data_IF_489454047620
#
_entry.id   IF_489454047620
#
_cell.length_a   1.000
_cell.length_b   1.000
_cell.length_c   1.000
_cell.angle_alpha   90.00
_cell.angle_beta   90.00
_cell.angle_gamma   90.00
#
_symmetry.space_group_name_H-M   'P 1'
#
loop_
_entity.id
_entity.type
_entity.pdbx_description
1 polymer ?
#
# COMPACT_ATOMS: atom_id res chain seq x y z
N UNK A 1 -18.93 -10.81 -6.35
CA UNK A 1 -18.07 -10.89 -4.78
C UNK A 1 -16.80 -9.33 -5.13
N UNK A 2 -16.66 -9.29 -4.40
CA UNK A 2 -15.79 -8.14 -4.18
C UNK A 2 -14.45 -8.57 -3.76
N UNK A 3 -13.49 -7.80 -3.75
CA UNK A 3 -12.21 -8.08 -2.92
C UNK A 3 -12.46 -6.71 -1.49
N UNK A 4 -12.18 -7.30 0.01
CA UNK A 4 -12.18 -6.43 0.54
C UNK A 4 -10.47 -6.43 1.45
N UNK A 5 -10.01 -5.51 1.70
CA UNK A 5 -8.80 -4.97 2.01
C UNK A 5 -8.75 -4.38 3.24
N UNK A 6 -8.59 -5.22 4.78
CA UNK A 6 -8.14 -4.23 5.84
C UNK A 6 -6.68 -4.56 6.08
N UNK A 7 -6.61 -3.40 7.19
CA UNK A 7 -5.45 -2.87 7.67
C UNK A 7 -5.66 -3.84 9.60
N UNK A 8 -4.96 -4.65 10.44
CA UNK A 8 -4.49 -4.30 11.23
C UNK A 8 -3.80 -3.21 12.54
N UNK A 9 -3.66 -2.43 11.83
CA UNK A 9 -3.41 -1.20 12.26
C UNK A 9 -4.08 0.17 12.48
N UNK A 10 -5.25 -0.10 11.43
CA UNK A 10 -6.34 1.25 11.50
C UNK A 10 -7.23 0.69 10.84
N UNK A 11 -8.24 0.93 10.84
CA UNK A 11 -9.94 0.57 10.55
C UNK A 11 -9.88 1.45 9.27
N UNK A 12 -11.03 1.61 8.56
CA UNK A 12 -10.95 2.18 7.39
C UNK A 12 -11.93 3.68 7.81
N UNK A 13 -11.59 4.57 7.60
CA UNK A 13 -11.65 5.83 7.48
C UNK A 13 -11.56 6.39 9.05
N UNK A 14 -10.39 5.42 9.93
CA UNK A 14 -9.79 5.99 11.51
C UNK A 14 -8.75 6.41 10.71
N UNK A 15 -7.72 7.22 11.99
CA UNK A 15 -6.44 7.94 11.68
C UNK A 15 -5.44 6.97 11.63
N UNK A 16 -4.83 7.26 10.20
CA UNK A 16 -2.94 6.07 10.48
C UNK A 16 -2.51 6.48 11.33
N UNK A 17 -1.62 5.38 12.10
CA UNK A 17 -0.88 5.67 12.70
C UNK A 17 0.67 6.49 12.42
N UNK A 18 1.38 7.37 13.04
CA UNK A 18 2.43 7.96 12.60
C UNK A 18 3.31 6.87 12.09
N UNK A 19 3.54 5.48 12.68
CA UNK A 19 4.43 4.36 12.37
C UNK A 19 4.62 4.49 10.50
N UNK A 20 3.28 4.49 10.22
CA UNK A 20 2.73 4.67 8.40
C UNK A 20 3.19 5.65 7.82
N UNK A 21 3.41 7.01 8.51
CA UNK A 21 3.10 8.20 8.35
C UNK A 21 4.83 9.00 7.51
N UNK A 22 5.01 10.17 7.22
CA UNK A 22 6.39 10.78 7.45
C UNK A 22 6.57 11.35 8.68
N UNK A 23 5.70 11.43 9.73
CA UNK A 23 5.96 11.46 10.79
C UNK A 23 6.94 10.68 12.21
N UNK A 24 6.72 9.48 11.81
CA UNK A 24 6.67 7.99 11.99
C UNK A 24 8.33 7.76 11.14
N UNK A 25 7.73 6.04 11.35
CA UNK A 25 9.06 5.42 10.71
C UNK A 25 8.68 5.32 8.89
N UNK A 26 8.00 5.73 8.61
CA UNK A 26 7.35 5.68 6.85
C UNK A 26 7.82 4.62 6.35
N UNK A 27 6.82 3.28 7.24
CA UNK A 27 6.85 1.73 7.06
C UNK A 27 5.59 1.71 6.34
N UNK A 28 5.60 0.36 5.35
CA UNK A 28 4.07 0.59 4.68
C UNK A 28 3.16 -0.40 6.06
N UNK A 29 1.82 0.11 5.78
CA UNK A 29 1.12 -0.49 6.78
C UNK A 29 0.61 -2.31 6.61
N UNK A 30 0.27 -3.28 7.85
CA UNK A 30 -0.19 -4.59 7.56
C UNK A 30 -1.31 -4.64 6.53
N UNK A 31 -1.54 -4.87 5.34
CA UNK A 31 -2.31 -5.32 4.57
C UNK A 31 -2.40 -6.76 4.58
N UNK A 32 -4.13 -7.34 4.80
CA UNK A 32 -4.95 -8.26 4.28
C UNK A 32 -6.25 -7.95 3.57
N UNK A 33 -6.61 -9.20 2.68
CA UNK A 33 -7.48 -8.85 1.78
C UNK A 33 -8.25 -10.36 1.46
N UNK A 34 -9.29 -10.26 1.66
CA UNK A 34 -10.08 -11.79 1.19
C UNK A 34 -11.23 -10.79 -0.20
N UNK A 35 -11.38 -12.15 -0.68
CA UNK A 35 -12.81 -12.38 -1.63
C UNK A 35 -12.10 -12.30 -3.40
N UNK A 36 -10.79 -12.28 -2.99
CA UNK A 36 -10.04 -12.88 -4.36
C UNK A 36 -10.88 -14.06 -5.40
N UNK A 37 -11.31 -13.81 -6.21
CA UNK A 37 -11.99 -14.30 -7.42
C UNK A 37 -11.19 -15.77 -7.88
N UNK A 38 -11.73 -16.83 -7.92
CA UNK A 38 -10.36 -18.05 -7.94
C UNK A 38 -9.72 -18.08 -9.36
N UNK A 39 -10.19 -17.82 -10.37
CA UNK A 39 -9.61 -17.43 -11.46
C UNK A 39 -8.76 -16.55 -11.74
N UNK A 40 -8.16 -15.44 -10.31
CA UNK A 40 -7.15 -14.44 -10.65
C UNK A 40 -5.71 -15.14 -10.46
N UNK A 41 -4.76 -14.59 -11.26
CA UNK A 41 -3.64 -15.19 -11.12
C UNK A 41 -2.41 -14.50 -10.65
N UNK A 42 -2.95 -12.72 -10.77
CA UNK A 42 -2.14 -12.22 -10.01
C UNK A 42 -2.91 -10.88 -9.17
N UNK A 43 -2.29 -10.45 -8.49
CA UNK A 43 -3.00 -9.17 -8.05
C UNK A 43 -2.31 -7.74 -7.82
N UNK A 44 -2.26 -6.85 -8.28
CA UNK A 44 -1.85 -5.71 -7.92
C UNK A 44 -2.51 -4.80 -6.46
N UNK A 45 -1.61 -3.88 -5.92
CA UNK A 45 -1.89 -3.10 -4.95
C UNK A 45 -1.61 -1.41 -5.17
N UNK A 46 -2.10 -0.67 -5.09
CA UNK A 46 -2.25 0.77 -5.18
C UNK A 46 -2.45 1.75 -4.40
N UNK A 47 -2.03 2.75 -3.41
CA UNK A 47 -1.99 2.76 -2.30
C UNK A 47 -2.37 4.66 -2.92
N UNK A 48 -3.30 5.11 -3.34
CA UNK A 48 -3.21 6.80 -3.80
C UNK A 48 -4.10 7.37 -2.92
N UNK A 49 -3.43 8.89 -2.97
CA UNK A 49 -4.27 9.89 -2.04
C UNK A 49 -4.90 10.94 -3.16
N UNK A 50 -6.08 10.96 -3.62
CA UNK A 50 -6.77 11.79 -4.47
C UNK A 50 -6.84 13.22 -4.09
N UNK A 51 -6.59 13.27 -2.67
CA UNK A 51 -7.06 14.56 -1.75
C UNK A 51 -5.39 15.64 -1.94
N UNK A 52 -4.67 14.97 -2.88
CA UNK A 52 -3.30 15.73 -2.46
C UNK A 52 -3.14 17.09 -3.49
N UNK A 53 -2.78 18.12 -2.76
CA UNK A 53 -2.96 19.68 -3.74
C UNK A 53 -2.69 19.61 -4.91
N UNK A 54 -2.13 18.75 -5.81
CA UNK A 54 -1.63 18.46 -7.09
C UNK A 54 -2.12 17.56 -7.96
N UNK A 55 -3.13 16.98 -7.41
CA UNK A 55 -3.80 15.77 -7.70
C UNK A 55 -3.52 14.49 -7.28
N UNK A 56 -3.96 13.88 -7.59
CA UNK A 56 -3.89 12.13 -7.23
C UNK A 56 -2.51 12.26 -6.70
N UNK A 57 -1.87 11.28 -5.18
CA UNK A 57 -0.84 10.93 -5.12
C UNK A 57 -0.50 9.69 -5.05
N UNK A 58 0.04 9.17 -5.94
CA UNK A 58 0.44 7.31 -5.58
C UNK A 58 1.70 7.51 -4.24
N UNK A 59 1.41 6.74 -3.34
CA UNK A 59 2.12 6.62 -2.03
C UNK A 59 2.83 4.99 -2.60
N UNK A 60 2.19 3.97 -3.05
CA UNK A 60 2.46 2.71 -3.18
C UNK A 60 1.91 1.72 -4.44
N UNK A 61 2.94 1.52 -5.40
CA UNK A 61 2.44 0.62 -6.48
C UNK A 61 3.21 -0.86 -5.80
N UNK A 62 2.48 -2.20 -6.32
CA UNK A 62 2.67 -3.43 -6.41
C UNK A 62 2.44 -4.53 -7.34
N UNK A 63 2.62 -4.92 -8.41
CA UNK A 63 2.13 -5.79 -9.05
C UNK A 63 2.84 -6.72 -9.27
N UNK A 64 2.05 -8.14 -9.78
CA UNK A 64 2.60 -9.22 -10.08
C UNK A 64 2.74 -10.48 -8.86
N UNK A 65 1.64 -9.86 -8.14
CA UNK A 65 1.60 -10.60 -6.38
C UNK A 65 0.93 -11.64 -6.86
N UNK A 66 1.52 -12.65 -6.18
CA UNK A 66 0.47 -14.35 -6.76
C UNK A 66 -1.13 -14.10 -6.26
N UNK A 67 -2.11 -14.81 -6.72
CA UNK A 67 -3.16 -14.65 -6.06
C UNK A 67 -3.15 -15.58 -4.89
N UNK A 68 -2.43 -16.62 -4.92
CA UNK A 68 -2.32 -16.99 -3.60
C UNK A 68 -1.99 -16.41 -2.48
N UNK A 69 -1.29 -15.09 -1.98
CA UNK A 69 -0.89 -14.42 -1.26
C UNK A 69 -2.46 -13.52 -0.94
N UNK A 70 -2.36 -13.49 0.34
CA UNK A 70 -3.41 -12.84 1.17
C UNK A 70 -3.24 -11.36 2.02
N UNK A 71 -1.87 -11.52 2.58
CA UNK A 71 -1.29 -10.67 3.46
C UNK A 71 0.00 -10.20 3.00
N UNK A 72 0.15 -8.70 3.27
CA UNK A 72 1.57 -8.08 3.16
C UNK A 72 2.03 -7.82 4.58
N UNK A 73 3.39 -7.71 5.03
CA UNK A 73 3.70 -7.43 6.82
C UNK A 73 3.90 -5.67 6.86
N UNK A 74 3.91 -5.50 7.65
CA UNK A 74 4.42 -3.70 7.92
C UNK A 74 5.42 -3.92 7.37
N UNK A 75 5.89 -2.99 7.00
CA UNK A 75 7.35 -2.22 6.46
C UNK A 75 7.77 -3.26 5.70
N UNK A 76 6.77 -3.48 3.83
CA UNK A 76 7.51 -4.40 3.09
C UNK A 76 8.93 -3.98 2.63
N UNK A 77 10.11 -3.83 2.49
CA UNK A 77 11.08 -3.42 1.51
C UNK A 77 11.18 -2.74 0.53
N UNK A 78 11.86 -2.22 0.31
CA UNK A 78 11.36 -0.93 -1.06
C UNK A 78 12.52 -1.76 -2.12
N UNK A 79 12.29 -3.07 -2.10
CA UNK A 79 13.04 -4.03 -3.64
C UNK A 79 12.19 -4.00 -4.46
N UNK A 80 12.91 -4.07 -5.60
CA UNK A 80 12.13 -4.13 -7.30
C UNK A 80 11.57 -4.85 -7.28
N UNK A 81 11.66 -6.33 -6.57
CA UNK A 81 11.20 -7.90 -6.82
C UNK A 81 11.48 -8.50 -5.10
N UNK A 82 9.89 -8.80 -4.69
CA UNK A 82 9.90 -9.21 -3.11
C UNK A 82 9.69 -11.06 -3.18
N UNK A 83 10.16 -11.43 -2.38
CA UNK A 83 10.89 -12.77 -1.86
C UNK A 83 9.02 -13.53 -2.38
N UNK A 84 8.07 -13.35 -2.48
CA UNK A 84 6.74 -13.51 -2.99
C UNK A 84 6.41 -13.47 -4.29
N UNK A 85 7.69 -13.02 -4.95
CA UNK A 85 7.62 -12.25 -6.94
C UNK A 85 6.85 -11.29 -6.98
N UNK A 86 5.91 -10.49 -6.05
CA UNK A 86 5.58 -9.03 -6.64
C UNK A 86 6.88 -8.55 -6.82
N UNK A 87 6.37 -7.18 -8.03
CA UNK A 87 7.32 -6.34 -8.33
C UNK A 87 6.76 -5.16 -7.77
N UNK A 88 7.79 -4.27 -7.61
CA UNK A 88 7.49 -2.26 -6.78
C UNK A 88 7.60 -1.52 -8.16
N UNK A 89 6.40 -1.33 -8.00
CA UNK A 89 6.98 0.14 -8.97
C UNK A 89 7.07 0.97 -8.59
N UNK A 90 7.54 2.25 -8.80
CA UNK A 90 7.87 3.74 -8.63
C UNK A 90 6.59 4.78 -8.65
N UNK A 91 6.85 5.01 -7.91
CA UNK A 91 5.43 5.70 -7.18
C UNK A 91 6.23 7.61 -6.98
N UNK A 92 5.24 8.32 -6.84
CA UNK A 92 5.34 9.86 -7.23
C UNK A 92 6.44 10.20 -6.59
N UNK A 93 7.14 9.87 -5.01
CA UNK A 93 7.88 10.03 -4.79
C UNK A 93 9.29 9.83 -5.72
N UNK A 94 9.05 9.48 -6.89
CA UNK A 94 10.50 8.51 -7.41
C UNK A 94 11.18 7.73 -7.22
N UNK A 95 10.55 6.85 -6.33
CA UNK A 95 11.30 5.71 -5.77
C UNK A 95 10.48 4.63 -5.59
N UNK A 96 10.98 3.84 -5.47
CA UNK A 96 10.27 1.89 -5.05
C UNK A 96 10.02 2.25 -3.49
N UNK A 97 8.46 1.00 -3.51
CA UNK A 97 8.20 1.09 -1.79
C UNK A 97 7.32 1.81 -1.59
N UNK A 98 6.93 1.77 -0.50
CA UNK A 98 5.62 2.64 0.11
C UNK A 98 6.48 4.13 0.89
N UNK A 99 5.14 5.68 0.27
CA UNK A 99 6.04 6.46 1.00
C UNK A 99 4.72 6.50 1.72
N UNK A 100 4.56 6.97 2.78
CA UNK A 100 3.57 7.43 3.57
C UNK A 100 2.94 8.49 3.05
N UNK A 101 1.86 9.14 4.04
CA UNK A 101 1.01 10.22 3.91
C UNK A 101 1.97 11.32 4.63
N UNK A 102 1.95 12.64 4.04
CA UNK A 102 2.90 13.57 4.61
C UNK A 102 1.97 15.03 4.15
N UNK A 103 0.90 15.06 4.50
CA UNK A 103 0.31 16.15 4.33
C UNK A 103 0.30 17.68 4.94
N UNK A 104 0.39 18.85 4.06
CA UNK A 104 0.77 20.04 4.79
C UNK A 104 -0.18 20.32 5.96
N UNK A 105 0.54 20.60 7.22
CA UNK A 105 -0.25 20.89 8.35
C UNK A 105 -0.69 22.06 8.40
N UNK A 106 -2.10 21.76 8.32
CA UNK A 106 -3.02 22.58 8.67
C UNK A 106 -4.94 21.77 8.06
N UNK A 107 -4.56 20.74 7.17
CA UNK A 107 -5.66 19.88 7.07
C UNK A 107 -6.20 18.70 7.52
#
# INVERSE_FOLDING_TARGET
>A
MAIKVVSSAFQEGGMIPADYTCDGKDISPPLSWSGVPEQAVTLALICDDPDAPLGTWVHWVLYNLPASVRELPAGVPPDERLANGAVQGRNDFRRLGYGGPCPPGGT
#
